data_IF_222486928600
#
_entry.id   IF_222486928600
#
_cell.length_a   1.000
_cell.length_b   1.000
_cell.length_c   1.000
_cell.angle_alpha   90.00
_cell.angle_beta   90.00
_cell.angle_gamma   90.00
#
_symmetry.space_group_name_H-M   'P 1'
#
loop_
_entity.id
_entity.type
_entity.pdbx_description
1 polymer ?
#
# COMPACT_ATOMS: atom_id res chain seq x y z
N UNK A 1 28.58 -67.87 43.86
CA UNK A 1 28.96 -67.52 44.55
C UNK A 1 30.00 -66.39 44.27
N UNK A 2 30.58 -65.33 44.85
CA UNK A 2 30.97 -64.16 44.81
C UNK A 2 32.27 -64.05 44.80
N UNK A 3 33.48 -63.42 43.99
CA UNK A 3 34.94 -62.82 43.87
C UNK A 3 34.86 -61.55 44.11
N UNK A 4 35.06 -60.16 44.61
CA UNK A 4 34.76 -59.14 45.06
C UNK A 4 36.91 -58.92 44.35
N UNK A 5 36.99 -57.86 43.62
CA UNK A 5 38.12 -57.09 43.90
C UNK A 5 38.14 -55.43 43.09
N UNK A 6 38.74 -54.85 44.14
CA UNK A 6 38.86 -53.30 44.29
C UNK A 6 40.15 -53.10 43.58
N UNK A 7 40.11 -52.00 42.91
CA UNK A 7 41.53 -51.10 43.05
C UNK A 7 42.33 -50.83 41.69
N UNK A 8 42.41 -49.40 40.99
CA UNK A 8 42.71 -48.89 40.09
C UNK A 8 42.52 -47.53 39.57
N UNK A 9 42.22 -46.73 40.58
CA UNK A 9 42.06 -45.25 39.54
C UNK A 9 43.15 -44.89 39.24
N UNK A 10 43.67 -44.30 38.10
CA UNK A 10 44.76 -43.58 37.90
C UNK A 10 43.96 -42.27 37.28
N UNK A 11 44.16 -41.17 37.49
CA UNK A 11 43.49 -40.20 37.17
C UNK A 11 44.49 -39.44 35.83
N UNK A 12 44.19 -39.82 34.48
CA UNK A 12 45.00 -39.18 34.04
C UNK A 12 44.66 -37.97 33.32
N UNK A 13 45.30 -36.83 33.96
CA UNK A 13 44.50 -35.12 33.46
C UNK A 13 45.18 -35.76 32.06
N UNK A 14 44.19 -35.54 30.58
CA UNK A 14 44.94 -34.93 29.62
C UNK A 14 44.52 -33.87 29.27
N UNK A 15 45.30 -32.98 29.16
CA UNK A 15 45.20 -31.62 28.94
C UNK A 15 45.08 -32.11 27.13
N UNK A 16 44.11 -31.00 27.09
CA UNK A 16 43.85 -31.10 26.16
C UNK A 16 43.40 -29.76 25.42
N UNK A 17 43.89 -29.14 24.76
CA UNK A 17 44.36 -27.94 24.25
C UNK A 17 43.43 -28.19 23.01
N UNK A 18 42.55 -27.17 23.67
CA UNK A 18 41.37 -26.69 22.23
C UNK A 18 42.16 -25.41 21.60
N UNK A 19 42.72 -25.49 20.69
CA UNK A 19 42.94 -24.77 19.84
C UNK A 19 41.77 -24.14 19.12
N UNK A 20 41.35 -22.34 19.06
CA UNK A 20 40.28 -22.59 18.73
C UNK A 20 40.67 -22.19 16.85
N UNK A 21 40.02 -22.87 16.04
CA UNK A 21 39.84 -23.06 14.44
C UNK A 21 39.45 -22.15 14.18
N UNK A 22 39.74 -20.91 14.29
CA UNK A 22 39.17 -19.19 14.06
C UNK A 22 40.07 -19.61 12.41
N UNK A 23 39.31 -20.56 11.79
CA UNK A 23 39.63 -19.92 10.23
C UNK A 23 39.41 -18.88 9.57
N UNK A 24 39.77 -18.39 8.73
CA UNK A 24 39.56 -17.09 8.19
C UNK A 24 37.92 -17.22 7.60
N UNK A 25 36.87 -16.04 8.18
CA UNK A 25 35.76 -15.97 7.64
C UNK A 25 35.91 -15.15 6.21
N UNK A 26 35.30 -16.43 5.30
CA UNK A 26 35.02 -15.15 4.22
C UNK A 26 34.57 -14.11 4.17
N UNK A 27 34.94 -13.45 4.09
CA UNK A 27 34.67 -11.32 3.78
C UNK A 27 33.30 -11.46 2.76
N UNK A 28 31.89 -11.60 3.39
CA UNK A 28 30.75 -11.41 3.06
C UNK A 28 31.15 -10.59 1.91
N UNK A 29 29.98 -10.50 0.48
CA UNK A 29 30.22 -9.67 -0.44
C UNK A 29 29.47 -8.60 0.22
N UNK A 30 30.17 -7.05 0.08
CA UNK A 30 29.97 -6.19 0.34
C UNK A 30 28.21 -5.98 -0.35
N UNK A 31 27.26 -5.54 0.57
CA UNK A 31 25.80 -5.53 -0.24
C UNK A 31 26.26 -3.97 -0.42
N UNK A 32 26.48 -3.97 -1.90
CA UNK A 32 26.29 -2.62 -2.72
C UNK A 32 24.50 -2.08 -3.16
N UNK A 33 24.53 -1.16 -2.01
CA UNK A 33 22.54 -0.64 -2.15
C UNK A 33 22.62 -0.26 -3.42
N UNK A 34 21.45 -0.57 -3.84
CA UNK A 34 20.87 -0.15 -5.42
C UNK A 34 20.82 1.75 -5.64
N UNK A 35 21.63 1.60 -6.54
CA UNK A 35 21.25 3.44 -7.26
C UNK A 35 19.98 3.67 -7.76
N UNK A 36 19.24 4.38 -7.48
CA UNK A 36 17.97 4.70 -8.58
C UNK A 36 18.01 6.18 -9.26
N UNK A 37 16.80 6.25 -10.55
CA UNK A 37 17.08 7.21 -11.31
C UNK A 37 15.46 7.62 -11.38
N UNK A 38 14.64 8.74 -11.24
CA UNK A 38 14.04 9.89 -11.70
C UNK A 38 13.52 9.06 -13.26
N UNK A 39 12.19 8.37 -12.82
CA UNK A 39 11.57 8.41 -14.50
C UNK A 39 10.62 9.74 -14.47
N UNK A 40 10.79 10.27 -15.21
CA UNK A 40 9.39 11.64 -15.87
C UNK A 40 8.64 11.37 -16.30
N UNK A 41 8.55 10.30 -17.03
CA UNK A 41 7.32 9.49 -18.03
C UNK A 41 6.86 8.27 -17.38
N UNK A 42 6.55 8.04 -16.09
CA UNK A 42 5.77 7.64 -15.34
C UNK A 42 4.88 7.79 -14.23
N UNK A 43 3.55 7.81 -14.15
CA UNK A 43 2.94 6.96 -15.16
C UNK A 43 2.62 7.55 -16.93
N UNK A 44 2.80 6.84 -16.95
CA UNK A 44 1.71 7.15 -18.45
C UNK A 44 0.21 8.32 -18.25
N UNK A 45 0.11 8.74 -18.99
CA UNK A 45 -1.14 9.63 -19.09
C UNK A 45 -2.71 9.02 -18.53
N UNK A 46 -3.46 9.49 -17.66
CA UNK A 46 -4.37 8.92 -17.11
C UNK A 46 -5.19 9.37 -18.10
N UNK A 47 -6.08 7.65 -18.42
CA UNK A 47 -6.77 7.73 -19.07
C UNK A 47 -8.21 9.13 -18.60
N UNK A 48 -9.28 9.20 -20.09
CA UNK A 48 -10.80 10.43 -19.75
C UNK A 48 -10.47 11.77 -18.99
N UNK A 49 -9.08 11.98 -18.43
CA UNK A 49 -8.94 13.44 -17.97
C UNK A 49 -8.82 13.26 -16.14
N UNK A 50 -8.33 12.21 -15.75
CA UNK A 50 -8.82 11.72 -14.54
C UNK A 50 -7.49 12.49 -14.08
N UNK A 51 -7.68 13.01 -12.53
CA UNK A 51 -7.06 13.73 -11.87
C UNK A 51 -7.37 12.68 -10.26
N UNK A 52 -6.35 12.59 -9.65
CA UNK A 52 -5.76 11.75 -8.66
C UNK A 52 -6.42 11.92 -7.62
N UNK A 53 -6.19 13.88 -7.29
CA UNK A 53 -6.32 14.66 -6.38
C UNK A 53 -5.06 14.05 -5.01
N UNK A 54 -5.01 13.89 -4.11
CA UNK A 54 -4.22 12.94 -2.74
C UNK A 54 -4.26 12.18 -2.74
N UNK A 55 -3.29 11.52 -3.41
CA UNK A 55 -2.65 10.11 -3.00
C UNK A 55 -2.97 9.42 -1.38
N UNK A 56 -3.89 8.34 -1.10
CA UNK A 56 -3.81 8.34 0.08
C UNK A 56 -3.31 6.88 0.71
N UNK A 57 -2.66 6.37 -0.14
CA UNK A 57 -1.85 5.59 0.04
C UNK A 57 -1.26 4.51 -1.42
N UNK A 58 -0.51 3.05 -1.35
CA UNK A 58 0.22 2.40 -2.49
C UNK A 58 0.40 1.37 -2.06
N UNK A 59 0.02 0.08 -2.74
CA UNK A 59 0.80 -1.10 -2.36
C UNK A 59 1.03 -1.99 -4.15
N UNK A 60 1.71 -2.86 -3.61
CA UNK A 60 2.00 -3.73 -5.00
C UNK A 60 1.63 -5.37 -4.51
N UNK A 61 0.97 -5.31 -5.89
CA UNK A 61 0.60 -7.29 -6.11
C UNK A 61 1.64 -7.94 -6.73
N UNK A 62 0.96 -9.32 -6.32
CA UNK A 62 1.76 -10.23 -6.64
C UNK A 62 2.59 -10.27 -8.66
N UNK A 63 1.79 -9.04 -9.14
CA UNK A 63 2.16 -9.29 -10.81
C UNK A 63 3.06 -7.97 -11.11
N UNK A 64 3.73 -7.48 -9.41
CA UNK A 64 4.26 -6.25 -9.78
C UNK A 64 3.83 -5.14 -10.19
N UNK A 65 2.48 -4.79 -9.96
CA UNK A 65 1.31 -4.20 -10.50
C UNK A 65 1.65 -3.04 -9.02
N UNK A 66 1.59 -1.58 -9.18
CA UNK A 66 1.59 -0.71 -8.18
C UNK A 66 -0.42 -0.54 -7.97
N UNK A 67 -0.66 -0.51 -7.56
CA UNK A 67 -1.89 0.07 -6.79
C UNK A 67 -1.80 1.20 -5.93
N UNK A 68 -2.67 2.37 -6.45
CA UNK A 68 -2.36 3.39 -6.03
C UNK A 68 -4.06 4.02 -5.33
N UNK A 69 -4.24 4.15 -3.99
CA UNK A 69 -5.41 4.67 -3.27
C UNK A 69 -6.13 6.08 -3.29
N UNK A 70 -6.53 7.04 -4.09
CA UNK A 70 -6.55 8.27 -4.24
C UNK A 70 -8.00 8.76 -3.12
N UNK A 71 -8.02 9.96 -3.22
CA UNK A 71 -9.11 11.14 -2.26
C UNK A 71 -9.75 11.68 -3.15
N UNK A 72 -9.41 11.98 -4.55
CA UNK A 72 -9.98 13.06 -5.21
C UNK A 72 -11.58 12.34 -5.82
N UNK A 73 -11.54 11.39 -5.55
CA UNK A 73 -13.19 10.99 -5.53
C UNK A 73 -13.63 11.66 -3.99
N UNK A 74 -13.65 12.19 -3.44
CA UNK A 74 -14.16 12.76 -1.82
C UNK A 74 -14.51 14.34 -2.01
N UNK A 75 -15.92 14.58 -1.69
CA UNK A 75 -15.85 15.95 -1.45
C UNK A 75 -15.51 16.70 -0.87
N UNK A 76 -14.68 17.78 -2.00
CA UNK A 76 -13.42 18.50 -1.68
C UNK A 76 -12.33 18.25 -1.84
N UNK A 77 -12.08 16.47 -2.10
CA UNK A 77 -10.47 16.25 -2.42
C UNK A 77 -9.58 16.61 -3.72
N UNK A 78 -10.37 17.18 -4.74
CA UNK A 78 -9.75 18.17 -5.64
C UNK A 78 -9.95 19.25 -5.38
N UNK A 79 -8.77 20.09 -5.21
CA UNK A 79 -8.21 21.28 -5.08
C UNK A 79 -8.35 22.30 -6.51
N UNK A 80 -8.86 23.51 -6.12
CA UNK A 80 -9.05 24.50 -7.49
C UNK A 80 -7.66 24.41 -8.42
N UNK A 81 -6.36 24.05 -8.09
CA UNK A 81 -5.60 24.12 -9.49
C UNK A 81 -5.97 23.02 -10.04
N UNK A 82 -6.30 21.76 -9.26
CA UNK A 82 -6.43 20.65 -10.10
C UNK A 82 -7.66 20.47 -11.24
N UNK A 83 -8.34 21.66 -11.89
CA UNK A 83 -9.64 22.28 -12.16
C UNK A 83 -10.96 22.03 -11.94
N UNK A 84 -11.01 22.43 -10.82
CA UNK A 84 -12.13 22.43 -9.75
C UNK A 84 -11.96 24.16 -10.17
N UNK A 85 -12.51 24.54 -11.22
CA UNK A 85 -13.76 25.40 -11.78
C UNK A 85 -14.76 25.61 -10.43
N UNK A 86 -14.98 24.84 -9.75
CA UNK A 86 -15.28 24.72 -8.18
C UNK A 86 -16.17 23.08 -8.36
N UNK A 87 -16.85 22.42 -7.54
CA UNK A 87 -17.96 21.74 -7.23
C UNK A 87 -18.75 22.91 -7.60
N UNK A 88 -20.16 22.72 -8.52
CA UNK A 88 -21.43 23.18 -8.68
C UNK A 88 -21.90 23.46 -6.88
N UNK A 89 -22.00 24.54 -6.36
CA UNK A 89 -21.56 24.59 -4.69
C UNK A 89 -23.46 24.36 -4.41
N UNK A 90 -24.55 24.16 -5.38
CA UNK A 90 -25.68 23.86 -5.55
C UNK A 90 -26.18 22.89 -6.12
N UNK A 91 -25.48 21.92 -6.83
CA UNK A 91 -25.54 21.07 -7.10
C UNK A 91 -24.71 19.25 -6.95
N UNK A 92 -23.29 20.24 -6.40
CA UNK A 92 -22.29 19.22 -6.24
C UNK A 92 -21.19 18.66 -7.27
N UNK A 93 -22.02 18.94 -8.03
CA UNK A 93 -20.98 18.83 -9.58
C UNK A 93 -19.87 19.18 -9.77
N UNK A 94 -18.83 17.85 -10.22
CA UNK A 94 -17.40 18.77 -10.31
C UNK A 94 -17.26 18.98 -12.08
N UNK A 95 -16.54 20.05 -11.76
CA UNK A 95 -15.70 20.07 -13.62
C UNK A 95 -16.42 21.28 -14.11
N UNK A 96 -15.99 22.60 -14.11
CA UNK A 96 -15.95 23.94 -14.85
C UNK A 96 -14.49 24.20 -15.46
N UNK A 97 -14.52 24.62 -16.71
CA UNK A 97 -13.58 24.98 -17.79
C UNK A 97 -12.14 23.84 -18.20
N UNK A 98 -11.97 23.32 -17.06
CA UNK A 98 -11.01 22.08 -17.22
C UNK A 98 -12.12 20.74 -16.95
N UNK A 99 -11.92 19.77 -17.83
CA UNK A 99 -12.78 18.61 -18.18
C UNK A 99 -12.10 17.83 -17.01
N UNK A 100 -10.85 17.61 -16.02
CA UNK A 100 -10.53 16.86 -14.86
C UNK A 100 -11.67 16.43 -14.44
N UNK A 101 -11.61 15.08 -14.57
CA UNK A 101 -12.62 14.39 -13.50
C UNK A 101 -11.93 13.68 -12.42
N UNK A 102 -12.35 13.29 -11.52
CA UNK A 102 -11.78 12.48 -10.15
C UNK A 102 -11.79 10.92 -10.81
N UNK A 103 -10.49 10.89 -10.63
CA UNK A 103 -10.37 9.04 -11.06
C UNK A 103 -11.34 8.11 -10.09
N UNK A 104 -11.15 6.94 -10.66
CA UNK A 104 -11.63 5.74 -9.77
C UNK A 104 -11.12 6.19 -8.17
N UNK A 105 -11.29 5.54 -7.01
CA UNK A 105 -10.67 5.43 -6.20
C UNK A 105 -9.58 4.67 -5.83
N UNK A 106 -9.62 3.94 -6.70
CA UNK A 106 -8.49 2.80 -6.96
C UNK A 106 -7.58 2.60 -8.45
N UNK A 107 -6.50 2.91 -8.75
CA UNK A 107 -6.18 2.52 -10.19
C UNK A 107 -4.90 1.36 -9.68
N UNK A 108 -4.69 0.99 -10.58
CA UNK A 108 -3.80 -0.37 -10.74
C UNK A 108 -2.95 -0.17 -12.35
N UNK A 109 -1.72 0.21 -12.03
CA UNK A 109 -0.51 0.53 -12.89
C UNK A 109 0.13 -1.04 -12.85
N UNK A 110 0.84 -1.33 -14.59
CA UNK A 110 2.14 -2.33 -14.40
C UNK A 110 2.63 -1.44 -14.47
N UNK A 111 4.46 -2.20 -14.83
CA UNK A 111 5.62 -1.34 -14.39
C UNK A 111 5.88 -0.57 -15.47
N UNK A 112 5.23 -0.56 -16.53
CA UNK A 112 5.74 0.54 -17.75
C UNK A 112 4.78 1.72 -17.39
N UNK A 113 3.71 1.57 -16.22
CA UNK A 113 2.97 2.95 -15.82
C UNK A 113 1.92 3.04 -16.91
N UNK A 114 0.97 1.70 -17.64
CA UNK A 114 -0.27 1.60 -17.97
C UNK A 114 -1.01 1.58 -16.88
N UNK A 115 -2.55 2.38 -17.50
CA UNK A 115 -3.79 1.90 -15.82
C UNK A 115 -4.10 0.42 -16.60
N UNK A 116 -4.22 -0.42 -15.62
CA UNK A 116 -4.46 -2.05 -16.31
C UNK A 116 -5.96 -1.83 -15.52
N UNK A 117 -6.03 -1.56 -14.31
CA UNK A 117 -7.46 -1.61 -13.98
C UNK A 117 -7.90 -0.35 -12.48
N UNK A 118 -8.97 -0.32 -13.00
CA UNK A 118 -9.58 1.12 -11.80
C UNK A 118 -10.86 0.59 -11.22
N UNK A 119 -11.03 1.24 -10.16
CA UNK A 119 -12.73 0.27 -9.43
C UNK A 119 -12.53 1.32 -8.62
N UNK A 120 -13.79 1.45 -8.09
CA UNK A 120 -15.03 2.05 -6.80
C UNK A 120 -15.88 2.56 -7.44
N UNK A 121 -16.75 3.39 -7.05
CA UNK A 121 -17.89 4.55 -7.55
C UNK A 121 -17.34 5.96 -6.71
N UNK A 122 -17.13 6.80 -7.74
CA UNK A 122 -16.32 8.24 -7.43
C UNK A 122 -17.91 8.83 -7.35
N UNK A 123 -19.08 8.74 -7.66
CA UNK A 123 -20.18 9.12 -7.46
C UNK A 123 -20.63 9.67 -6.10
N UNK A 124 -21.05 10.33 -6.17
CA UNK A 124 -21.88 11.12 -4.97
C UNK A 124 -23.28 10.11 -4.54
N UNK A 125 -23.03 9.74 -2.96
CA UNK A 125 -24.54 8.92 -2.70
C UNK A 125 -25.18 10.28 -2.48
N UNK A 126 -26.77 10.39 -2.92
CA UNK A 126 -27.74 11.25 -2.61
C UNK A 126 -27.76 11.76 -1.22
N UNK A 127 -27.95 12.72 -1.27
CA UNK A 127 -28.38 13.36 0.20
C UNK A 127 -29.70 12.86 0.97
N UNK A 128 -29.40 12.36 1.63
CA UNK A 128 -30.43 11.86 3.08
C UNK A 128 -29.87 10.06 3.11
N UNK A 129 -29.15 9.63 2.15
CA UNK A 129 -28.74 7.99 2.28
C UNK A 129 -28.03 7.74 3.56
N UNK A 130 -28.35 6.60 4.41
CA UNK A 130 -28.60 6.29 5.47
C UNK A 130 -28.07 5.26 5.14
N UNK A 131 -26.54 4.74 5.77
CA UNK A 131 -25.54 3.92 5.59
C UNK A 131 -25.88 2.85 6.80
N UNK A 132 -25.34 0.99 6.18
CA UNK A 132 -25.73 -0.12 6.95
C UNK A 132 -25.67 -0.33 8.29
N UNK A 133 -24.58 1.00 8.95
CA UNK A 133 -24.59 1.30 10.68
C UNK A 133 -25.88 2.73 10.55
N UNK A 134 -26.43 2.65 10.10
CA UNK A 134 -27.85 3.92 10.44
C UNK A 134 -27.05 5.17 10.65
N UNK A 135 -25.58 5.74 9.72
CA UNK A 135 -25.39 6.73 10.18
C UNK A 135 -25.63 7.89 8.36
N UNK A 136 -25.76 8.91 8.46
CA UNK A 136 -26.23 9.52 7.11
C UNK A 136 -24.59 9.87 6.60
N UNK A 137 -24.94 9.23 5.44
CA UNK A 137 -24.12 8.77 4.40
C UNK A 137 -24.24 9.71 2.68
N UNK A 138 -25.41 10.54 3.10
CA UNK A 138 -25.77 11.62 1.73
C UNK A 138 -24.29 12.60 1.73
N UNK A 139 -24.39 13.08 0.70
CA UNK A 139 -23.30 13.93 -0.17
C UNK A 139 -21.90 13.42 0.41
N UNK A 140 -21.95 11.93 0.30
CA UNK A 140 -20.36 11.29 0.20
C UNK A 140 -20.35 10.25 -0.55
N UNK A 141 -19.22 9.79 -1.37
CA UNK A 141 -18.95 9.66 -2.81
C UNK A 141 -18.72 7.95 -1.56
N UNK A 142 -19.74 6.79 -2.38
CA UNK A 142 -19.89 5.74 -2.04
C UNK A 142 -18.59 4.92 -2.64
N UNK A 143 -18.74 4.02 -1.16
CA UNK A 143 -17.88 2.56 -1.61
C UNK A 143 -16.42 2.37 -1.16
N UNK A 144 -15.75 3.21 -0.66
CA UNK A 144 -14.63 3.42 -0.15
C UNK A 144 -14.58 3.58 1.20
N UNK A 145 -13.77 3.81 2.56
CA UNK A 145 -13.37 4.43 3.50
C UNK A 145 -13.52 5.70 3.39
N UNK A 146 -13.69 6.48 3.68
CA UNK A 146 -13.48 8.04 4.10
C UNK A 146 -11.88 8.05 4.83
N UNK A 147 -12.03 9.08 4.46
CA UNK A 147 -9.98 9.70 4.37
C UNK A 147 -9.04 8.85 4.25
N UNK A 148 -9.14 7.96 2.79
CA UNK A 148 -8.14 6.67 3.19
C UNK A 148 -6.69 7.30 3.40
N UNK A 149 -5.94 6.05 3.91
CA UNK A 149 -4.66 6.26 4.66
C UNK A 149 -3.58 5.17 4.43
N UNK A 150 -3.93 4.07 3.35
CA UNK A 150 -3.26 2.84 3.25
C UNK A 150 -3.93 2.15 1.87
N UNK A 151 -3.77 1.10 1.68
CA UNK A 151 -4.05 -0.26 0.58
C UNK A 151 -2.17 -1.12 1.13
N UNK A 152 -3.26 -2.28 1.84
CA UNK A 152 -2.32 -3.76 1.67
C UNK A 152 -2.54 -4.79 0.46
N UNK A 153 -1.84 -5.46 -0.26
CA UNK A 153 -2.32 -6.36 -1.00
C UNK A 153 -1.90 -7.52 -0.11
N UNK A 154 -2.96 -8.83 -0.21
CA UNK A 154 -2.58 -10.43 0.89
C UNK A 154 -1.88 -11.37 -0.18
N UNK A 155 -1.52 -12.36 0.08
CA UNK A 155 -1.03 -13.40 -0.29
C UNK A 155 -2.40 -14.24 -1.29
N UNK A 156 -3.43 -13.91 -1.52
CA UNK A 156 -4.03 -14.10 -2.33
C UNK A 156 -4.54 -13.28 -3.71
N UNK A 157 -3.72 -11.80 -3.15
CA UNK A 157 -4.20 -10.60 -4.37
C UNK A 157 -5.50 -9.53 -3.70
N UNK A 158 -5.72 -10.30 -2.36
CA UNK A 158 -7.35 -9.29 -2.10
C UNK A 158 -6.18 -7.58 -2.09
N UNK A 159 -7.28 -6.82 -1.93
CA UNK A 159 -6.97 -5.80 -2.11
C UNK A 159 -7.50 -4.95 -0.78
N UNK A 160 -6.99 -4.83 0.31
CA UNK A 160 -6.80 -4.26 1.63
C UNK A 160 -7.40 -2.63 2.17
N UNK A 161 -7.82 -1.83 1.84
CA UNK A 161 -7.92 -0.24 2.44
C UNK A 161 -8.42 0.24 3.49
N UNK A 162 -7.15 0.63 3.54
CA UNK A 162 -7.73 1.54 5.12
C UNK A 162 -8.24 2.77 5.07
N UNK A 163 -8.96 3.69 6.34
CA UNK A 163 -9.67 5.19 5.82
C UNK A 163 -9.73 5.28 7.44
N UNK A 164 -10.39 6.62 8.00
CA UNK A 164 -11.04 6.77 9.27
C UNK A 164 -11.89 7.88 8.76
N UNK A 165 -12.91 8.10 9.79
CA UNK A 165 -13.91 9.01 10.10
C UNK A 165 -15.01 8.51 9.60
N UNK A 166 -15.28 7.04 9.17
CA UNK A 166 -16.44 6.33 9.09
C UNK A 166 -16.48 5.24 9.39
N UNK A 167 -15.63 4.58 10.19
CA UNK A 167 -15.56 3.53 10.71
C UNK A 167 -15.41 2.26 10.37
N UNK A 168 -14.85 2.19 8.43
CA UNK A 168 -14.44 1.30 7.99
C UNK A 168 -12.87 1.19 7.97
#
# INVERSE_FOLDING_TARGET
MSRRAVGGLAIGVGLVSMEPVAGPQKAEKRLVAPAFKVDPFWPKPLPDNWVTGEPGGTCIDSQDHLIIVTRGFQTGGLASPEGVGGADTKTGTLGGAFKSKASPPVIEFDTEGNVVRAWGNPALVPAGTTGPAGNNIGGQNAVLPNSIHGCFVDYQDNVWIGGNGDGV
#
